data_IF_096747314422
#
_entry.id   IF_096747314422
#
_cell.length_a   1.000
_cell.length_b   1.000
_cell.length_c   1.000
_cell.angle_alpha   90.00
_cell.angle_beta   90.00
_cell.angle_gamma   90.00
#
_symmetry.space_group_name_H-M   'P 1'
#
loop_
_entity.id
_entity.type
_entity.pdbx_description
1 polymer ?
#
# COMPACT_ATOMS: atom_id res chain seq x y z
N UNK A 1 -18.30 1.47 -21.32
CA UNK A 1 -17.84 1.65 -22.66
C UNK A 1 -18.98 1.45 -23.90
N UNK A 2 -19.20 -0.28 -24.06
CA UNK A 2 -20.05 -0.69 -25.03
C UNK A 2 -21.67 0.10 -25.09
N UNK A 3 -21.79 0.02 -24.29
CA UNK A 3 -23.47 0.42 -23.83
C UNK A 3 -23.26 2.32 -23.96
N UNK A 4 -22.04 2.98 -24.01
CA UNK A 4 -22.05 4.67 -23.98
C UNK A 4 -21.77 4.83 -25.52
N UNK A 5 -21.10 3.48 -26.41
CA UNK A 5 -20.43 3.92 -28.07
C UNK A 5 -21.79 4.22 -29.09
N UNK A 6 -23.11 3.37 -28.32
CA UNK A 6 -23.73 2.89 -29.08
C UNK A 6 -24.43 4.31 -29.50
N UNK A 7 -24.29 5.39 -28.24
CA UNK A 7 -24.99 7.05 -28.01
C UNK A 7 -24.39 7.94 -28.09
N UNK A 8 -23.07 7.81 -28.51
CA UNK A 8 -21.69 8.62 -28.30
C UNK A 8 -21.56 9.23 -26.98
N UNK A 9 -22.27 8.77 -26.13
CA UNK A 9 -22.14 9.26 -24.49
C UNK A 9 -20.89 9.14 -24.21
N UNK A 10 -20.48 10.70 -23.62
CA UNK A 10 -19.49 10.91 -22.51
C UNK A 10 -18.90 10.03 -21.23
N UNK A 11 -18.06 9.34 -21.13
CA UNK A 11 -17.51 8.69 -20.10
C UNK A 11 -16.74 8.95 -18.96
N UNK A 12 -16.89 8.89 -17.87
CA UNK A 12 -16.08 8.54 -17.08
C UNK A 12 -15.77 6.91 -16.53
N UNK A 13 -14.49 6.89 -16.21
CA UNK A 13 -13.98 5.59 -15.64
C UNK A 13 -13.24 5.70 -14.66
N UNK A 14 -13.92 5.00 -13.44
CA UNK A 14 -12.68 5.09 -12.37
C UNK A 14 -12.48 3.51 -12.35
N UNK A 15 -11.03 3.54 -11.81
CA UNK A 15 -10.25 1.82 -12.27
C UNK A 15 -9.72 1.75 -11.11
N UNK A 16 -9.18 0.34 -10.65
CA UNK A 16 -8.40 0.06 -9.81
C UNK A 16 -6.68 0.30 -10.21
N UNK A 17 -6.18 -0.07 -9.61
CA UNK A 17 -4.33 -0.12 -9.32
C UNK A 17 -4.13 -0.63 -8.15
N UNK A 18 -2.33 -0.78 -8.71
CA UNK A 18 -1.34 -1.35 -8.10
C UNK A 18 0.07 -0.29 -8.30
N UNK A 19 0.14 0.74 -7.58
CA UNK A 19 1.00 1.86 -8.40
C UNK A 19 2.35 1.35 -7.42
N UNK A 20 3.41 1.25 -8.55
CA UNK A 20 4.57 1.09 -7.42
C UNK A 20 5.36 2.42 -6.95
N UNK A 21 6.03 2.29 -6.34
CA UNK A 21 6.91 3.50 -5.55
C UNK A 21 8.41 2.98 -5.49
N UNK A 22 9.35 3.39 -6.68
CA UNK A 22 10.61 3.03 -6.76
C UNK A 22 11.49 3.87 -6.16
N UNK A 23 12.67 2.98 -5.22
CA UNK A 23 13.52 3.43 -4.16
C UNK A 23 14.76 3.45 -4.69
N UNK A 24 15.51 4.15 -5.78
CA UNK A 24 16.93 3.38 -5.90
C UNK A 24 17.95 3.95 -4.84
N UNK A 25 18.99 3.51 -4.18
CA UNK A 25 20.27 3.72 -3.92
C UNK A 25 20.87 5.10 -3.96
N UNK A 26 21.06 5.96 -4.96
CA UNK A 26 21.09 7.62 -4.89
C UNK A 26 20.14 8.07 -4.48
N UNK A 27 18.89 7.96 -3.74
CA UNK A 27 18.22 8.85 -2.63
C UNK A 27 19.03 8.51 -1.55
N UNK A 28 20.24 7.72 -1.07
CA UNK A 28 21.04 7.81 0.17
C UNK A 28 22.27 8.34 0.42
N UNK A 29 22.67 8.79 -1.17
CA UNK A 29 23.82 9.25 -1.24
C UNK A 29 23.97 10.20 0.38
N UNK A 30 22.84 10.85 0.98
CA UNK A 30 23.14 11.94 1.13
C UNK A 30 22.06 11.58 2.55
N UNK A 31 22.05 11.73 4.01
CA UNK A 31 20.93 11.88 4.67
C UNK A 31 20.75 13.70 4.89
N UNK A 32 19.91 13.77 3.79
CA UNK A 32 19.07 14.97 3.78
C UNK A 32 17.60 15.14 3.73
N UNK A 33 17.14 16.45 3.95
CA UNK A 33 15.75 16.27 3.35
C UNK A 33 14.90 15.79 2.48
N UNK A 34 15.90 15.27 1.16
CA UNK A 34 15.21 14.39 0.12
C UNK A 34 14.94 13.12 0.45
N UNK A 35 16.24 12.57 1.44
CA UNK A 35 15.75 10.85 2.35
C UNK A 35 14.19 11.39 2.95
N UNK A 36 14.29 12.07 3.49
CA UNK A 36 13.11 12.11 4.30
C UNK A 36 11.64 12.25 3.78
N UNK A 37 11.83 12.95 2.71
CA UNK A 37 10.81 13.15 1.65
C UNK A 37 10.33 11.98 1.03
N UNK A 38 11.62 11.34 0.62
CA UNK A 38 11.33 9.75 0.26
C UNK A 38 10.47 8.59 1.39
N UNK A 39 11.24 8.64 2.27
CA UNK A 39 10.62 8.28 3.26
C UNK A 39 9.11 8.70 3.68
N UNK A 40 8.43 10.20 3.75
CA UNK A 40 6.95 10.13 3.82
C UNK A 40 6.39 9.88 2.14
N UNK A 41 6.95 9.76 1.08
CA UNK A 41 6.54 9.00 0.16
C UNK A 41 6.41 7.58 0.03
N UNK A 42 6.81 6.66 0.53
CA UNK A 42 7.00 5.33 1.19
C UNK A 42 5.22 5.30 1.91
N UNK A 43 5.22 6.31 3.09
CA UNK A 43 4.13 6.06 3.64
C UNK A 43 2.79 6.40 3.39
N UNK A 44 2.77 6.81 2.38
CA UNK A 44 1.84 7.86 1.33
C UNK A 44 0.59 6.30 1.09
N UNK A 45 0.97 5.34 0.55
CA UNK A 45 0.41 4.00 0.91
C UNK A 45 -0.91 4.07 2.30
N UNK A 46 -0.78 5.12 2.95
CA UNK A 46 -1.99 4.62 3.87
C UNK A 46 -2.93 6.05 3.83
N UNK A 47 -2.94 6.98 3.09
CA UNK A 47 -3.15 7.79 2.30
C UNK A 47 -4.72 7.40 2.30
N UNK A 48 -5.73 8.32 3.16
CA UNK A 48 -7.46 8.36 3.36
C UNK A 48 -7.41 6.18 3.25
N UNK A 49 -6.52 6.31 4.50
CA UNK A 49 -6.66 4.59 5.05
C UNK A 49 -6.25 3.66 4.12
N UNK A 50 -5.65 3.78 2.56
CA UNK A 50 -5.66 2.71 1.63
C UNK A 50 -6.36 2.95 0.55
N UNK A 51 -7.52 3.35 0.92
CA UNK A 51 -8.80 3.41 -0.10
C UNK A 51 -8.50 4.85 -0.91
N UNK A 52 -7.46 4.76 -1.94
CA UNK A 52 -7.29 5.25 -2.91
C UNK A 52 -6.50 4.49 -4.45
N UNK A 53 -7.20 4.71 -5.55
CA UNK A 53 -7.30 3.55 -6.54
C UNK A 53 -5.46 4.59 -7.21
N UNK A 54 -5.27 5.66 -7.09
CA UNK A 54 -3.60 5.97 -7.03
C UNK A 54 -2.33 5.55 -5.73
N UNK A 55 -2.67 4.74 -5.04
CA UNK A 55 -2.19 4.55 -3.92
C UNK A 55 -0.92 3.90 -4.09
N UNK A 56 0.35 4.25 -3.13
CA UNK A 56 1.38 3.26 -3.89
C UNK A 56 1.48 2.01 -2.83
N UNK A 57 0.50 1.18 -3.32
CA UNK A 57 0.75 -0.07 -2.64
C UNK A 57 1.29 -0.97 -2.76
N UNK A 58 2.62 -0.52 -3.49
CA UNK A 58 3.79 -1.47 -3.78
C UNK A 58 5.01 -0.46 -3.63
N UNK A 59 6.41 -0.85 -2.97
CA UNK A 59 7.26 -0.39 -2.37
C UNK A 59 8.68 -1.07 -3.36
N UNK A 60 9.05 -0.95 -4.16
CA UNK A 60 10.22 -1.66 -4.84
C UNK A 60 11.74 -0.83 -4.41
N UNK A 61 12.09 -1.14 -3.61
CA UNK A 61 13.48 -0.92 -2.80
C UNK A 61 14.36 -1.76 -3.55
N UNK A 62 15.95 -0.70 -4.15
CA UNK A 62 16.99 -2.04 -4.38
C UNK A 62 17.73 -2.17 -3.53
N UNK A 63 18.14 -3.76 -3.22
CA UNK A 63 19.09 -4.01 -2.77
C UNK A 63 20.00 -3.84 -1.95
N UNK A 64 20.77 -2.87 -2.45
CA UNK A 64 22.07 -1.58 -1.56
C UNK A 64 21.65 -1.00 -0.62
N UNK A 65 20.36 -0.17 -0.43
CA UNK A 65 19.81 0.34 0.44
C UNK A 65 18.75 -0.06 1.34
N UNK A 66 18.49 -1.78 1.04
CA UNK A 66 16.91 -1.80 1.50
C UNK A 66 17.39 -1.87 2.88
N UNK A 67 17.84 -1.98 3.81
CA UNK A 67 17.95 -2.64 5.50
C UNK A 67 17.83 -1.50 6.17
N UNK A 68 18.56 -0.65 5.38
CA UNK A 68 18.35 1.13 5.97
C UNK A 68 17.46 2.21 5.64
N UNK A 69 17.18 1.71 4.15
CA UNK A 69 15.78 2.25 4.14
C UNK A 69 14.42 1.90 4.93
N UNK A 70 14.35 0.18 5.29
CA UNK A 70 13.22 0.06 5.41
C UNK A 70 13.37 -0.05 7.19
N UNK A 71 14.33 0.29 8.04
CA UNK A 71 14.46 0.85 9.49
C UNK A 71 13.90 2.26 9.38
N UNK A 72 13.97 3.36 8.81
CA UNK A 72 13.06 4.79 8.53
C UNK A 72 12.04 4.20 8.37
N UNK A 73 11.68 3.63 7.50
CA UNK A 73 10.44 3.43 6.73
C UNK A 73 9.21 2.77 7.85
N UNK A 74 9.58 1.86 8.31
CA UNK A 74 8.74 1.06 9.25
C UNK A 74 8.85 1.68 10.42
N UNK A 75 9.94 2.42 10.87
CA UNK A 75 10.01 3.42 12.39
C UNK A 75 8.61 4.54 12.00
N UNK A 76 8.54 5.24 11.04
CA UNK A 76 7.31 6.33 10.28
C UNK A 76 6.16 5.10 10.24
N UNK A 77 6.37 4.47 9.61
CA UNK A 77 4.88 3.72 9.19
C UNK A 77 4.21 3.79 10.63
N UNK A 78 5.54 3.23 11.91
CA UNK A 78 4.54 3.42 13.25
C UNK A 78 4.27 4.26 14.15
N UNK A 79 4.46 5.11 13.85
CA UNK A 79 4.13 6.56 14.04
C UNK A 79 3.00 7.52 13.28
N UNK A 80 2.43 6.56 12.74
CA UNK A 80 0.82 7.04 11.63
C UNK A 80 0.06 6.85 12.74
N UNK A 81 -0.73 7.80 13.28
CA UNK A 81 -1.53 8.22 13.86
C UNK A 81 -2.86 7.42 13.68
N UNK A 82 -3.10 6.78 14.21
CA UNK A 82 -4.68 6.20 13.65
C UNK A 82 -5.72 6.51 14.77
N UNK A 83 -6.57 7.00 14.51
CA UNK A 83 -7.85 7.34 15.54
C UNK A 83 -9.14 8.13 14.80
N UNK A 84 -9.86 9.09 15.79
CA UNK A 84 -11.10 9.57 15.60
C UNK A 84 -10.61 10.80 14.76
N UNK A 85 -11.20 10.72 13.23
CA UNK A 85 -10.55 11.64 11.99
C UNK A 85 -11.13 13.03 12.65
N UNK A 86 -12.10 13.25 13.70
CA UNK A 86 -12.44 14.61 14.01
C UNK A 86 -10.94 15.25 14.86
N UNK A 87 -10.03 14.40 15.30
CA UNK A 87 -8.85 14.94 16.18
C UNK A 87 -7.74 15.95 15.03
N UNK A 88 -6.78 16.72 15.39
CA UNK A 88 -6.26 17.28 14.49
C UNK A 88 -4.88 16.42 14.21
N UNK A 89 -4.56 15.48 14.82
CA UNK A 89 -3.95 15.03 15.00
C UNK A 89 -3.53 13.44 14.24
N UNK A 90 -4.66 13.10 13.98
CA UNK A 90 -5.16 12.25 13.17
C UNK A 90 -4.66 11.94 11.97
N UNK A 91 -3.69 10.80 11.23
CA UNK A 91 -3.40 10.95 9.99
C UNK A 91 -4.79 10.18 8.96
N UNK A 92 -5.21 8.86 9.85
CA UNK A 92 -5.74 7.50 9.16
C UNK A 92 -6.80 7.71 10.27
N UNK A 93 -7.78 7.31 9.83
CA UNK A 93 -9.26 6.49 9.74
C UNK A 93 -9.98 4.96 9.37
N UNK A 94 -10.68 4.63 10.15
CA UNK A 94 -11.36 3.68 10.19
C UNK A 94 -11.62 3.16 8.45
N UNK A 95 -11.83 1.99 7.80
CA UNK A 95 -12.35 1.68 6.76
C UNK A 95 -13.56 1.91 6.03
N UNK A 96 -13.69 2.18 4.74
CA UNK A 96 -15.17 2.47 4.46
C UNK A 96 -16.35 1.63 4.83
N UNK A 97 -16.22 0.33 4.73
CA UNK A 97 -17.32 -0.33 5.29
C UNK A 97 -16.54 -2.18 6.17
N UNK A 98 -17.62 -2.30 6.75
CA UNK A 98 -17.05 -3.86 6.98
C UNK A 98 -16.68 -4.55 5.82
N UNK A 99 -17.36 -4.93 4.85
CA UNK A 99 -17.10 -5.64 3.93
C UNK A 99 -15.60 -5.08 3.14
N UNK A 100 -15.10 -4.11 3.48
CA UNK A 100 -14.01 -3.80 2.67
C UNK A 100 -13.09 -4.14 3.89
N UNK A 101 -12.91 -4.02 5.76
CA UNK A 101 -12.55 -4.54 6.40
C UNK A 101 -12.19 -5.99 6.38
N UNK A 102 -12.79 -6.78 6.04
CA UNK A 102 -12.89 -8.68 6.01
C UNK A 102 -12.02 -8.37 4.32
N UNK A 103 -12.10 -7.94 3.18
CA UNK A 103 -11.40 -8.27 2.09
C UNK A 103 -10.05 -7.60 2.80
N UNK A 104 -9.64 -6.94 3.31
CA UNK A 104 -8.47 -6.74 3.65
C UNK A 104 -7.95 -7.34 4.78
N UNK A 105 -8.34 -7.85 5.74
CA UNK A 105 -8.37 -8.64 6.51
C UNK A 105 -7.61 -10.79 5.66
N UNK A 106 -8.53 -10.71 4.80
CA UNK A 106 -8.31 -11.97 3.75
C UNK A 106 -7.23 -11.54 2.90
N UNK A 107 -6.64 -10.82 2.94
CA UNK A 107 -5.49 -10.19 2.63
C UNK A 107 -3.90 -10.70 3.32
N UNK A 108 -4.46 -9.90 4.70
CA UNK A 108 -3.41 -10.10 5.13
C UNK A 108 -3.01 -11.55 6.09
N UNK A 109 -3.99 -12.31 6.09
CA UNK A 109 -3.79 -13.78 5.98
C UNK A 109 -3.15 -14.55 4.68
N UNK A 110 -3.48 -14.07 3.52
CA UNK A 110 -2.70 -14.45 2.81
C UNK A 110 -1.64 -14.41 1.95
N UNK A 111 -1.49 -12.77 2.58
CA UNK A 111 0.21 -12.91 2.86
C UNK A 111 1.07 -13.00 3.19
N UNK A 112 0.55 -13.66 4.47
CA UNK A 112 1.46 -14.48 5.66
C UNK A 112 1.45 -15.84 5.11
N UNK A 113 0.40 -16.65 4.51
CA UNK A 113 0.10 -18.11 3.97
C UNK A 113 1.21 -18.21 2.45
N UNK A 114 1.39 -17.11 1.66
CA UNK A 114 1.96 -16.73 1.04
C UNK A 114 3.66 -16.72 0.99
N UNK A 115 4.10 -16.53 2.92
CA UNK A 115 5.24 -16.36 3.20
C UNK A 115 5.69 -15.42 3.24
N UNK A 116 5.20 -14.22 3.08
CA UNK A 116 5.60 -13.04 3.19
C UNK A 116 5.65 -12.44 4.39
N UNK A 117 6.95 -11.74 5.10
CA UNK A 117 7.28 -11.67 6.45
C UNK A 117 6.50 -10.20 6.71
N UNK A 118 5.84 -10.31 7.53
CA UNK A 118 5.25 -9.03 8.78
C UNK A 118 5.87 -8.03 9.24
N UNK A 119 6.35 -6.84 8.65
CA UNK A 119 7.55 -5.64 9.32
C UNK A 119 6.78 -5.02 10.21
N UNK A 120 5.25 -4.52 10.00
CA UNK A 120 4.69 -3.71 11.40
C UNK A 120 3.89 -4.36 10.48
N UNK A 121 2.30 -3.89 11.38
CA UNK A 121 1.12 -4.31 11.57
C UNK A 121 0.60 -5.21 11.24
N UNK A 122 -0.09 -5.86 10.35
CA UNK A 122 -0.68 -7.18 10.02
C UNK A 122 -1.83 -7.73 10.71
N UNK A 123 -2.64 -6.71 11.62
CA UNK A 123 -3.64 -6.69 12.45
C UNK A 123 -5.03 -5.94 12.16
N UNK A 124 -6.05 -6.28 12.92
CA UNK A 124 -7.12 -5.17 13.55
C UNK A 124 -6.78 -4.51 14.04
N UNK A 125 -6.81 -2.82 14.12
CA UNK A 125 -6.41 -1.77 14.70
C UNK A 125 -7.24 -1.76 15.78
N UNK A 126 -6.38 -2.20 17.31
CA UNK A 126 -7.31 -1.74 18.44
C UNK A 126 -6.92 -0.22 19.40
N UNK A 127 -8.02 0.15 18.95
CA UNK A 127 -8.53 1.58 19.28
C UNK A 127 -9.07 1.77 20.62
N UNK A 128 -8.89 2.49 21.47
CA UNK A 128 -9.27 2.93 22.71
C UNK A 128 -10.58 4.02 22.90
N UNK A 129 -11.46 4.58 23.57
CA UNK A 129 -12.22 5.61 24.23
C UNK A 129 -13.30 6.04 22.97
N UNK A 130 -14.07 4.65 22.81
CA UNK A 130 -15.47 4.34 22.11
C UNK A 130 -15.11 4.15 20.95
N UNK A 131 -13.78 3.63 19.95
CA UNK A 131 -13.56 3.56 18.76
C UNK A 131 -13.54 2.23 18.23
N UNK A 132 -13.87 1.19 19.37
CA UNK A 132 -13.64 -0.33 19.48
C UNK A 132 -14.21 -1.03 18.64
N UNK A 133 -15.50 -0.46 18.24
CA UNK A 133 -16.19 -0.98 16.83
C UNK A 133 -16.26 -0.50 15.33
N UNK A 134 -14.79 0.11 15.43
CA UNK A 134 -14.83 0.71 14.03
C UNK A 134 -14.05 -0.39 12.98
N UNK A 135 -13.89 -0.14 11.67
CA UNK A 135 -13.30 -0.54 10.92
C UNK A 135 -11.90 -0.27 10.83
N UNK A 136 -11.34 -0.37 11.71
CA UNK A 136 -9.91 -0.31 11.63
C UNK A 136 -8.92 -1.30 11.42
N UNK A 137 -8.10 -1.03 10.60
CA UNK A 137 -6.70 -1.73 10.06
C UNK A 137 -5.62 -1.13 10.44
N UNK A 138 -4.26 -1.86 10.74
CA UNK A 138 -3.29 -1.38 11.27
C UNK A 138 -2.30 -0.95 9.80
N UNK A 139 -2.32 0.26 9.58
CA UNK A 139 -0.96 0.04 8.70
C UNK A 139 0.08 -0.80 8.90
N UNK A 140 -0.07 -1.67 7.79
CA UNK A 140 0.94 -2.80 7.61
C UNK A 140 1.72 -2.76 6.15
N UNK A 141 3.12 -3.10 7.11
CA UNK A 141 3.67 -3.02 5.90
C UNK A 141 4.85 -4.83 5.44
N UNK A 142 4.24 -5.28 4.66
CA UNK A 142 5.12 -7.09 4.06
C UNK A 142 6.25 -7.04 3.38
N UNK A 143 7.45 -7.70 3.56
CA UNK A 143 8.59 -7.84 2.81
C UNK A 143 7.87 -9.33 1.74
N UNK A 144 8.05 -8.50 0.49
CA UNK A 144 7.24 -9.73 -0.04
C UNK A 144 7.98 -9.99 -1.27
N UNK A 145 7.25 -11.14 -1.96
CA UNK A 145 8.04 -11.22 -3.82
C UNK A 145 6.71 -10.68 -4.82
N UNK A 146 7.69 -10.26 -6.00
CA UNK A 146 7.02 -9.23 -6.96
C UNK A 146 5.79 -10.40 -7.48
N UNK A 147 5.87 -11.79 -7.23
CA UNK A 147 5.14 -13.07 -8.00
C UNK A 147 4.03 -13.34 -6.92
N UNK A 148 4.05 -12.87 -5.57
CA UNK A 148 2.59 -12.92 -4.48
C UNK A 148 1.52 -12.84 -4.78
N UNK A 149 0.45 -12.49 -4.40
CA UNK A 149 -0.95 -12.29 -5.33
C UNK A 149 -1.09 -11.02 -4.17
N UNK A 150 -0.78 -10.90 -3.11
CA UNK A 150 -0.56 -9.74 -2.33
C UNK A 150 -0.26 -8.32 -2.89
N UNK A 151 1.20 -8.88 -3.81
CA UNK A 151 1.77 -7.84 -4.53
C UNK A 151 0.90 -7.72 -6.13
N UNK A 152 0.15 -8.33 -6.67
CA UNK A 152 -0.22 -8.17 -8.01
C UNK A 152 -1.43 -7.87 -7.59
N UNK A 153 -2.47 -7.80 -6.55
CA UNK A 153 -3.73 -7.35 -6.70
C UNK A 153 -3.69 -6.51 -5.72
N UNK A 154 -5.25 -5.84 -6.13
CA UNK A 154 -5.27 -4.85 -5.18
C UNK A 154 -6.11 -5.10 -4.14
N UNK A 155 -5.58 -5.05 -3.03
CA UNK A 155 -6.12 -4.72 -1.78
C UNK A 155 -6.90 -3.36 -1.26
N UNK A 156 -6.84 -2.39 -1.62
CA UNK A 156 -7.80 -1.17 -1.40
C UNK A 156 -7.80 -1.19 0.65
N UNK A 157 -6.28 -0.72 1.04
CA UNK A 157 -5.91 -0.62 2.60
C UNK A 157 -4.99 -0.50 2.81
N UNK A 158 -4.63 -0.25 3.47
CA UNK A 158 -3.22 0.11 4.52
C UNK A 158 -2.37 -0.33 4.64
N UNK A 159 -2.12 -1.31 3.57
CA UNK A 159 -1.00 -2.11 3.08
C UNK A 159 -0.10 -2.38 2.05
N UNK A 160 1.06 -2.17 2.48
CA UNK A 160 2.11 -2.41 1.11
C UNK A 160 2.84 -3.33 1.28
N UNK A 161 2.97 -3.72 0.23
CA UNK A 161 4.14 -4.74 -0.43
C UNK A 161 5.39 -4.41 -1.07
N UNK A 162 6.82 -4.60 -0.02
CA UNK A 162 7.94 -3.98 -0.66
C UNK A 162 9.00 -5.53 -1.28
N UNK A 163 9.47 -4.98 -2.06
CA UNK A 163 9.62 -5.85 -2.96
C UNK A 163 11.29 -5.55 -3.37
N UNK A 164 12.62 -6.12 -3.00
CA UNK A 164 13.68 -5.90 -3.93
C UNK A 164 13.76 -6.18 -4.75
N UNK A 165 14.87 -5.29 -5.34
CA UNK A 165 15.09 -5.42 -7.04
C UNK A 165 16.58 -5.04 -6.47
N UNK A 166 17.23 -5.31 -8.06
CA UNK A 166 18.63 -5.48 -7.88
C UNK A 166 19.09 -3.96 -8.92
N UNK A 167 18.35 -4.17 -9.80
CA UNK A 167 18.95 -2.94 -10.86
C UNK A 167 18.08 -2.47 -11.69
N UNK A 168 17.80 -1.26 -12.47
CA UNK A 168 17.04 -1.11 -13.27
C UNK A 168 15.97 -1.69 -14.25
N UNK A 169 16.59 -2.83 -15.15
CA UNK A 169 15.99 -3.44 -16.01
C UNK A 169 15.37 -4.37 -14.71
N UNK A 170 15.20 -5.17 -13.76
CA UNK A 170 14.57 -5.81 -12.67
C UNK A 170 13.20 -5.26 -12.15
N UNK A 171 13.06 -3.76 -11.98
CA UNK A 171 12.65 -2.71 -11.48
C UNK A 171 11.38 -2.20 -12.54
N UNK A 172 11.62 -2.34 -13.59
CA UNK A 172 10.82 -1.70 -15.20
C UNK A 172 10.21 -3.20 -15.14
N UNK A 173 10.54 -4.36 -14.88
CA UNK A 173 9.97 -5.44 -15.00
C UNK A 173 8.61 -5.97 -13.83
N UNK A 174 9.30 -5.06 -13.02
CA UNK A 174 8.25 -5.55 -11.79
C UNK A 174 7.08 -4.43 -12.01
N UNK A 175 7.40 -3.18 -12.37
CA UNK A 175 6.39 -2.24 -12.38
C UNK A 175 5.20 -2.68 -13.10
N UNK A 176 5.77 -3.55 -14.45
CA UNK A 176 4.45 -3.71 -15.14
C UNK A 176 4.07 -4.76 -15.03
N UNK A 177 2.91 -4.52 -14.37
CA UNK A 177 1.53 -5.87 -13.88
C UNK A 177 0.85 -6.11 -14.58
N UNK A 178 0.69 -7.47 -15.56
CA UNK A 178 -0.54 -7.43 -16.04
C UNK A 178 -1.81 -7.94 -15.17
N UNK A 179 -2.20 -6.71 -14.69
CA UNK A 179 -3.64 -6.60 -14.00
C UNK A 179 -4.48 -7.55 -14.97
N UNK A 180 -5.35 -8.36 -14.54
CA UNK A 180 -5.74 -9.44 -14.72
C UNK A 180 -7.26 -8.96 -15.66
N UNK A 181 -6.92 -8.58 -17.00
CA UNK A 181 -7.70 -7.27 -17.79
C UNK A 181 -9.14 -8.00 -18.18
N UNK A 182 -9.70 -9.14 -17.84
CA UNK A 182 -11.28 -9.54 -18.10
C UNK A 182 -11.73 -10.47 -17.55
N UNK A 183 -11.85 -10.64 -16.47
CA UNK A 183 -12.91 -11.25 -15.75
C UNK A 183 -14.85 -10.48 -15.86
N UNK A 184 -14.76 -10.76 -16.90
CA UNK A 184 -16.12 -10.03 -17.59
C UNK A 184 -16.99 -10.79 -16.03
N UNK A 185 -17.58 -9.48 -15.45
CA UNK A 185 -18.83 -9.41 -14.57
C UNK A 185 -19.89 -10.08 -15.69
#
# INVERSE_FOLDING_TARGET
MQYASQNLIPITLELGGKSPNIFFEDIMEKDDDFFDKCIEGFVMFNLNQGEVCTCPSRALVQESIYDKFMERAVARTKAVVQDNPLKMETMIGAQASVEQMEKIKSYLELGKKEGAKVLTGGSVGKLNSGLEKGNYIQPTVFEAKNNMRISQEEIFGPVVSVIKFKDEAEAVSYTHLTLPTNREV
#
